data_IF_182199181556
#
_entry.id   IF_182199181556
#
_cell.length_a   1.000
_cell.length_b   1.000
_cell.length_c   1.000
_cell.angle_alpha   90.00
_cell.angle_beta   90.00
_cell.angle_gamma   90.00
#
_symmetry.space_group_name_H-M   'P 1'
#
loop_
_entity.id
_entity.type
_entity.pdbx_description
1 polymer ?
#
# COMPACT_ATOMS: atom_id res chain seq x y z
N UNK A 1 2.65 22.17 -23.69
CA UNK A 1 2.58 20.75 -23.22
C UNK A 1 3.98 19.94 -22.93
N UNK A 2 4.55 20.93 -22.72
CA UNK A 2 6.60 20.51 -22.82
C UNK A 2 7.12 20.14 -21.16
N UNK A 3 6.28 19.67 -20.13
CA UNK A 3 7.12 19.09 -19.34
C UNK A 3 7.30 17.92 -18.96
N UNK A 4 6.87 16.86 -20.31
CA UNK A 4 7.35 15.15 -20.22
C UNK A 4 7.21 15.35 -21.47
N UNK A 5 8.75 14.79 -21.82
CA UNK A 5 8.74 14.24 -23.24
C UNK A 5 7.21 12.67 -23.53
N UNK A 6 6.73 12.39 -22.66
CA UNK A 6 5.43 11.07 -23.35
C UNK A 6 5.33 10.78 -21.98
N UNK A 7 3.87 10.24 -22.24
CA UNK A 7 3.11 9.61 -21.45
C UNK A 7 4.02 8.68 -20.47
N UNK A 8 4.80 7.79 -20.89
CA UNK A 8 5.47 7.26 -20.08
C UNK A 8 6.35 8.04 -18.95
N UNK A 9 6.78 9.36 -19.20
CA UNK A 9 7.41 10.28 -18.85
C UNK A 9 6.59 11.07 -17.76
N UNK A 10 5.04 10.87 -17.57
CA UNK A 10 3.97 11.34 -16.36
C UNK A 10 4.03 10.63 -16.01
N UNK A 11 3.62 9.26 -16.28
CA UNK A 11 3.61 8.29 -15.45
C UNK A 11 4.48 7.97 -14.00
N UNK A 12 5.91 7.96 -14.38
CA UNK A 12 6.94 8.02 -13.65
C UNK A 12 7.12 8.90 -12.84
N UNK A 13 6.99 10.25 -13.34
CA UNK A 13 6.76 11.58 -12.37
C UNK A 13 5.47 11.24 -11.68
N UNK A 14 4.67 10.70 -11.97
CA UNK A 14 3.18 10.62 -10.73
C UNK A 14 3.38 9.73 -10.08
N UNK A 15 4.16 8.36 -10.16
CA UNK A 15 4.45 7.56 -9.39
C UNK A 15 5.67 8.09 -8.35
N UNK A 16 6.91 8.68 -8.82
CA UNK A 16 7.28 9.06 -8.15
C UNK A 16 6.84 10.16 -7.02
N UNK A 17 6.02 11.36 -7.41
CA UNK A 17 5.09 11.93 -6.54
C UNK A 17 4.41 11.73 -5.26
N UNK A 18 3.61 10.29 -5.72
CA UNK A 18 2.68 9.91 -5.14
C UNK A 18 3.43 8.91 -4.00
N UNK A 19 4.69 8.44 -4.38
CA UNK A 19 5.25 7.94 -3.36
C UNK A 19 5.86 8.62 -2.36
N UNK A 20 6.93 10.30 -2.98
CA UNK A 20 7.29 10.88 -1.97
C UNK A 20 5.84 11.46 -0.64
N UNK A 21 4.70 11.90 -1.46
CA UNK A 21 3.66 12.19 -0.34
C UNK A 21 3.23 10.98 0.49
N UNK A 22 3.42 9.79 0.16
CA UNK A 22 2.84 8.93 0.88
C UNK A 22 3.92 8.29 1.87
N UNK A 23 5.09 8.35 1.60
CA UNK A 23 6.18 7.94 2.28
C UNK A 23 6.16 9.29 3.99
N UNK A 24 6.16 10.61 3.48
CA UNK A 24 6.06 11.68 4.48
C UNK A 24 4.76 11.01 5.49
N UNK A 25 3.50 10.89 4.75
CA UNK A 25 2.27 10.61 5.63
C UNK A 25 2.13 9.35 6.39
N UNK A 26 3.27 8.16 6.00
CA UNK A 26 3.65 6.88 6.77
C UNK A 26 4.47 6.85 7.80
N UNK A 27 5.58 8.24 7.59
CA UNK A 27 6.59 8.34 8.56
C UNK A 27 5.74 9.08 10.07
N UNK A 28 5.05 10.05 9.33
CA UNK A 28 4.18 10.54 10.34
C UNK A 28 3.36 10.07 11.23
N UNK A 29 2.61 8.45 10.36
CA UNK A 29 1.80 7.67 11.59
C UNK A 29 2.71 6.88 12.50
N UNK A 30 3.80 6.43 11.85
CA UNK A 30 4.43 5.56 12.24
C UNK A 30 5.10 6.33 13.88
N UNK A 31 5.24 7.35 13.22
CA UNK A 31 6.09 8.11 14.59
C UNK A 31 5.06 8.98 16.06
N UNK A 32 3.41 8.78 15.58
CA UNK A 32 2.45 9.12 16.20
C UNK A 32 1.84 8.12 17.20
N UNK A 33 1.98 6.41 16.46
CA UNK A 33 1.41 5.61 17.23
C UNK A 33 2.27 5.47 18.43
N UNK A 34 1.16 4.85 19.48
CA UNK A 34 1.58 4.25 20.35
C UNK A 34 2.33 3.09 20.48
N UNK A 35 2.25 2.19 19.21
CA UNK A 35 2.66 0.91 19.27
C UNK A 35 2.89 0.31 17.91
N UNK A 36 3.80 -0.59 18.12
CA UNK A 36 4.28 -1.07 16.44
C UNK A 36 2.71 -1.71 15.78
N UNK A 37 1.92 -2.08 16.15
CA UNK A 37 0.50 -2.82 15.83
C UNK A 37 -0.24 -1.67 15.65
N UNK A 38 -0.51 -0.52 16.19
CA UNK A 38 -1.42 1.11 16.07
C UNK A 38 -0.71 1.14 14.55
N UNK A 39 0.45 1.44 14.77
CA UNK A 39 1.74 1.68 13.54
C UNK A 39 1.15 0.80 12.43
N UNK A 40 1.17 -0.48 12.27
CA UNK A 40 0.98 -1.47 11.62
C UNK A 40 -0.45 -1.13 10.67
N UNK A 41 -1.40 -1.10 11.52
CA UNK A 41 -2.75 -0.99 10.82
C UNK A 41 -2.92 0.54 10.48
N UNK A 42 -2.15 1.56 10.96
CA UNK A 42 -2.65 2.54 10.48
C UNK A 42 -1.79 2.97 8.88
N UNK A 43 -0.54 2.17 8.84
CA UNK A 43 0.36 2.24 7.71
C UNK A 43 -0.48 1.69 6.33
N UNK A 44 -0.72 0.15 6.77
CA UNK A 44 -2.20 -0.66 5.62
C UNK A 44 -3.15 0.29 5.54
N UNK A 45 -3.95 0.99 6.24
CA UNK A 45 -5.03 1.38 6.28
C UNK A 45 -4.68 2.98 5.23
N UNK A 46 -3.74 3.55 5.30
CA UNK A 46 -2.93 4.50 4.68
C UNK A 46 -3.08 4.17 2.90
N UNK A 47 -2.92 2.64 2.19
CA UNK A 47 -2.80 2.08 1.11
C UNK A 47 -4.17 1.63 0.59
N UNK A 48 -5.59 2.11 1.55
CA UNK A 48 -6.57 1.42 1.46
C UNK A 48 -7.73 2.79 0.90
N UNK A 49 -8.35 2.19 0.39
CA UNK A 49 -9.63 3.51 -0.71
C UNK A 49 -10.31 3.99 0.28
N UNK A 50 -10.56 4.53 1.21
CA UNK A 50 -11.17 5.10 3.12
C UNK A 50 -11.63 6.35 2.20
N UNK A 51 -11.38 6.85 1.07
CA UNK A 51 -12.11 8.33 0.95
C UNK A 51 -11.79 8.26 -0.46
N UNK A 52 -12.31 9.63 -0.77
CA UNK A 52 -12.25 9.96 -2.49
C UNK A 52 -10.94 10.22 -3.09
N UNK A 53 -9.86 10.58 -2.34
CA UNK A 53 -8.63 11.09 -2.83
C UNK A 53 -7.97 10.12 -2.68
N UNK A 54 -7.97 9.14 -2.11
CA UNK A 54 -7.19 7.57 -1.49
C UNK A 54 -7.79 6.52 -2.65
N UNK A 55 -9.00 6.73 -3.06
CA UNK A 55 -9.45 6.05 -4.32
C UNK A 55 -9.06 6.69 -5.61
N UNK A 56 -8.50 7.89 -5.76
CA UNK A 56 -8.23 8.35 -6.99
C UNK A 56 -6.65 7.66 -6.62
N UNK A 57 -5.85 7.83 -5.77
CA UNK A 57 -4.62 7.46 -5.67
C UNK A 57 -4.64 5.84 -5.91
N UNK A 58 -5.42 5.06 -5.65
CA UNK A 58 -5.47 3.61 -6.23
C UNK A 58 -5.99 3.58 -8.00
N UNK A 59 -7.00 4.40 -8.36
CA UNK A 59 -7.17 4.41 -9.45
C UNK A 59 -5.90 4.29 -10.68
N UNK A 60 -5.44 5.29 -9.89
CA UNK A 60 -3.64 6.15 -10.52
C UNK A 60 -2.50 4.55 -10.12
N UNK A 61 -2.71 4.31 -9.12
CA UNK A 61 -1.90 3.05 -9.22
C UNK A 61 -1.78 2.22 -10.44
N UNK A 62 -3.44 1.91 -10.16
CA UNK A 62 -3.91 0.15 -11.51
C UNK A 62 -3.65 0.72 -12.40
N UNK A 63 -3.93 2.17 -13.10
CA UNK A 63 -3.60 2.68 -14.49
C UNK A 63 -2.28 2.55 -14.40
N UNK A 64 -0.84 2.79 -13.47
CA UNK A 64 0.26 2.59 -13.86
C UNK A 64 0.60 1.23 -14.17
N UNK A 65 0.04 -0.03 -13.17
CA UNK A 65 0.55 -1.34 -13.57
C UNK A 65 0.03 -1.80 -14.00
N UNK A 66 -1.03 -1.47 -15.08
CA UNK A 66 -1.69 -1.36 -16.46
C UNK A 66 -0.78 -1.04 -17.35
N UNK A 67 -0.10 0.09 -17.60
CA UNK A 67 0.63 0.26 -18.23
C UNK A 67 1.91 -0.43 -18.29
N UNK A 68 2.46 -0.73 -17.35
CA UNK A 68 3.68 -0.97 -16.80
C UNK A 68 3.75 -2.79 -17.36
N UNK A 69 2.68 -3.28 -18.23
CA UNK A 69 2.58 -4.43 -18.77
C UNK A 69 3.49 -4.63 -20.05
N UNK A 70 4.59 -5.11 -20.34
CA UNK A 70 5.44 -5.04 -21.64
C UNK A 70 6.31 -4.11 -21.71
N UNK A 71 6.24 -3.43 -20.42
CA UNK A 71 7.32 -2.01 -20.74
C UNK A 71 8.70 -2.23 -19.23
N UNK A 72 9.32 -2.77 -19.16
CA UNK A 72 10.84 -3.44 -18.57
C UNK A 72 11.21 -1.65 -17.70
N UNK A 73 10.88 -0.51 -17.94
CA UNK A 73 11.31 0.56 -17.01
C UNK A 73 10.26 0.56 -15.52
N UNK A 74 9.26 0.65 -16.34
CA UNK A 74 8.49 0.91 -15.69
C UNK A 74 7.88 -0.35 -14.28
N UNK A 75 8.01 -1.57 -15.09
CA UNK A 75 7.91 -2.93 -13.55
C UNK A 75 9.08 -2.93 -13.19
N UNK A 76 10.45 -2.73 -13.53
CA UNK A 76 11.43 -2.24 -12.72
C UNK A 76 11.08 -1.16 -11.58
N UNK A 77 10.51 -0.08 -12.28
CA UNK A 77 10.06 0.94 -10.74
C UNK A 77 9.29 1.09 -9.74
N UNK A 78 7.95 -0.15 -10.83
CA UNK A 78 7.43 -0.41 -9.75
C UNK A 78 7.92 -1.87 -8.54
N UNK A 79 8.69 -2.88 -9.15
CA UNK A 79 9.46 -3.47 -8.39
C UNK A 79 10.27 -3.42 -7.08
N UNK A 80 10.93 -1.83 -7.16
CA UNK A 80 11.51 -1.25 -6.96
C UNK A 80 10.96 -0.38 -5.19
N UNK A 81 9.81 0.25 -5.75
CA UNK A 81 8.77 1.08 -4.79
C UNK A 81 8.40 -0.37 -4.13
N UNK A 82 7.65 -1.13 -4.53
CA UNK A 82 6.80 -2.02 -4.11
C UNK A 82 7.90 -3.18 -2.95
N UNK A 83 9.57 -3.31 -2.99
CA UNK A 83 10.45 -3.48 -2.32
C UNK A 83 10.47 -2.71 -1.00
N UNK A 84 10.57 -1.47 -1.10
CA UNK A 84 10.60 -0.40 0.21
C UNK A 84 9.22 -0.52 0.66
N UNK A 85 8.23 -1.15 -0.17
CA UNK A 85 6.92 -0.73 0.60
C UNK A 85 6.80 -2.13 1.78
N UNK A 86 7.25 -2.84 1.33
CA UNK A 86 7.09 -4.04 2.24
C UNK A 86 8.12 -4.16 3.50
N UNK A 87 9.42 -3.70 2.80
CA UNK A 87 10.36 -4.17 3.53
C UNK A 87 9.66 -2.93 5.09
N UNK A 88 9.36 -2.26 4.87
CA UNK A 88 8.69 -0.92 6.11
C UNK A 88 7.62 -1.94 6.63
N UNK A 89 6.96 -2.84 5.76
CA UNK A 89 5.36 -3.41 6.38
C UNK A 89 6.18 -4.20 7.38
N UNK A 90 7.34 -4.82 6.91
CA UNK A 90 7.92 -6.02 7.55
C UNK A 90 8.48 -5.92 8.65
N UNK A 91 9.17 -4.42 8.65
CA UNK A 91 9.81 -4.16 9.86
C UNK A 91 8.78 -3.60 11.05
N UNK A 92 7.70 -3.72 10.79
CA UNK A 92 6.42 -3.52 11.45
C UNK A 92 5.42 -4.43 12.15
N UNK A 93 5.79 -5.51 11.14
CA UNK A 93 5.04 -7.36 11.27
C UNK A 93 5.92 -7.33 12.50
N UNK A 94 7.44 -7.45 12.45
CA UNK A 94 8.30 -8.39 12.73
C UNK A 94 8.39 -7.29 14.35
N UNK A 95 7.86 -5.98 14.53
CA UNK A 95 8.07 -5.01 15.88
C UNK A 95 6.80 -5.42 16.28
N UNK A 96 5.67 -6.05 15.53
CA UNK A 96 4.67 -6.32 16.53
C UNK A 96 4.72 -7.93 16.97
N UNK A 97 5.03 -8.49 16.75
CA UNK A 97 5.78 -10.10 16.89
C UNK A 97 6.77 -10.67 16.64
N UNK A 98 7.97 -10.14 17.93
CA UNK A 98 9.41 -10.26 17.36
C UNK A 98 9.48 -11.47 17.74
N UNK A 99 8.85 -12.90 18.38
CA UNK A 99 9.07 -14.23 18.38
C UNK A 99 8.96 -14.85 17.48
N UNK A 100 8.34 -14.34 16.01
CA UNK A 100 8.38 -14.59 14.77
C UNK A 100 9.25 -15.34 13.94
N UNK A 101 9.72 -16.15 13.26
CA UNK A 101 10.41 -16.47 12.50
C UNK A 101 10.14 -15.98 11.03
N UNK A 102 11.45 -15.39 10.51
CA UNK A 102 11.15 -14.78 9.32
C UNK A 102 10.22 -15.16 7.67
N UNK A 103 9.78 -16.18 7.64
CA UNK A 103 9.56 -16.84 6.96
C UNK A 103 7.70 -16.68 7.38
N UNK A 104 7.27 -16.81 8.32
CA UNK A 104 6.11 -16.12 9.05
C UNK A 104 6.02 -14.67 8.59
N UNK A 105 6.59 -14.27 9.01
CA UNK A 105 6.89 -12.51 9.04
C UNK A 105 6.86 -11.98 7.52
N UNK A 106 7.24 -12.90 6.52
CA UNK A 106 7.13 -12.46 5.03
C UNK A 106 5.50 -13.07 4.66
N UNK A 107 5.47 -14.03 4.97
CA UNK A 107 4.20 -14.55 5.05
C UNK A 107 2.47 -13.53 5.06
N UNK A 108 2.90 -13.04 5.83
CA UNK A 108 2.19 -12.31 6.61
C UNK A 108 2.05 -11.08 5.79
N UNK A 109 3.61 -10.35 5.49
CA UNK A 109 3.51 -8.82 4.87
C UNK A 109 3.13 -9.39 3.40
N UNK A 110 3.06 -9.96 2.69
CA UNK A 110 2.62 -10.78 1.38
C UNK A 110 0.98 -10.47 1.55
N UNK A 111 0.41 -11.25 2.56
CA UNK A 111 -1.10 -11.24 2.52
C UNK A 111 -1.58 -9.73 2.69
N UNK A 112 -1.41 -9.35 3.93
CA UNK A 112 -1.56 -7.92 4.19
C UNK A 112 -1.48 -7.01 3.00
N UNK A 113 -0.29 -6.90 2.44
CA UNK A 113 0.16 -5.73 1.56
C UNK A 113 -0.66 -6.10 0.15
N UNK A 114 -0.72 -7.92 -0.47
CA UNK A 114 -1.89 -7.61 -0.96
C UNK A 114 -3.40 -7.77 -0.83
N UNK A 115 -3.64 -8.11 0.41
CA UNK A 115 -5.10 -7.82 0.66
C UNK A 115 -5.81 -6.39 0.60
N UNK A 116 -5.02 -5.03 1.32
CA UNK A 116 -4.85 -4.21 1.31
C UNK A 116 -5.06 -3.51 -0.07
N UNK A 117 -4.12 -3.71 -0.95
CA UNK A 117 -3.70 -2.96 -2.29
C UNK A 117 -4.99 -3.88 -3.29
N UNK A 118 -5.28 -5.08 -2.86
CA UNK A 118 -6.32 -5.47 -3.19
C UNK A 118 -7.64 -4.82 -3.07
N UNK A 119 -8.04 -4.61 -2.10
CA UNK A 119 -9.24 -4.17 -1.86
C UNK A 119 -9.94 -2.53 -2.15
N UNK A 120 -8.35 -2.17 -2.16
CA UNK A 120 -8.19 -0.38 -2.45
C UNK A 120 -8.91 -0.30 -4.37
N UNK A 121 -8.11 -1.30 -5.22
CA UNK A 121 -8.17 -1.79 -6.33
C UNK A 121 -10.15 -1.83 -6.74
N UNK A 122 -10.30 -2.91 -5.84
CA UNK A 122 -12.14 -3.31 -5.78
C UNK A 122 -12.84 -2.19 -5.95
N UNK A 123 -12.58 -1.39 -4.68
CA UNK A 123 -13.37 0.28 -4.36
C UNK A 123 -13.18 1.32 -5.14
N UNK A 124 -12.26 0.77 -6.46
CA UNK A 124 -12.68 1.93 -7.03
C UNK A 124 -13.73 1.72 -8.69
N UNK A 125 -13.82 0.01 -8.74
CA UNK A 125 -15.24 -0.27 -9.29
C UNK A 125 -16.20 -0.35 -8.72
N UNK A 126 -16.12 -0.89 -7.86
CA UNK A 126 -17.52 -1.41 -6.66
C UNK A 126 -17.31 -0.89 -5.76
N UNK A 127 -17.25 0.51 -5.11
CA UNK A 127 -17.13 1.38 -3.62
C UNK A 127 -18.67 0.76 -2.79
N UNK A 128 -19.61 0.22 -3.07
CA UNK A 128 -20.65 -0.50 -2.26
C UNK A 128 -20.20 -1.46 -1.67
N UNK A 129 -19.75 -2.54 -2.33
CA UNK A 129 -19.56 -3.45 -1.77
C UNK A 129 -17.76 -3.66 -1.06
N UNK A 130 -17.19 -2.68 -1.33
CA UNK A 130 -15.86 -2.37 -0.79
C UNK A 130 -15.71 -0.90 -0.27
N UNK A 131 -16.78 -0.37 0.34
CA UNK A 131 -16.86 0.54 1.23
C UNK A 131 -15.51 0.41 2.46
N UNK A 132 -15.58 2.00 2.46
CA UNK A 132 -14.28 2.11 3.33
C UNK A 132 -15.04 1.08 4.76
N UNK A 133 -15.68 1.30 5.35
CA UNK A 133 -16.25 0.54 6.80
C UNK A 133 -15.99 -0.97 6.66
N UNK A 134 -16.41 -1.71 4.97
CA UNK A 134 -16.16 -3.05 4.90
C UNK A 134 -14.42 -3.48 4.75
N UNK A 135 -13.44 -2.10 3.96
CA UNK A 135 -12.46 -1.88 4.00
C UNK A 135 -11.50 -2.63 5.69
N UNK A 136 -11.96 -1.47 6.48
CA UNK A 136 -11.52 -1.07 7.54
C UNK A 136 -11.99 -2.61 8.49
N UNK A 137 -13.27 -2.91 8.13
CA UNK A 137 -13.00 -4.43 9.15
C UNK A 137 -12.67 -5.20 8.36
N UNK A 138 -12.47 -5.11 6.99
CA UNK A 138 -11.53 -6.31 6.62
C UNK A 138 -9.97 -6.31 7.02
N UNK A 139 -9.60 -5.27 7.16
CA UNK A 139 -8.03 -4.91 7.55
C UNK A 139 -8.06 -5.68 9.28
N UNK A 140 -9.31 -5.41 10.17
CA UNK A 140 -9.12 -5.34 11.28
C UNK A 140 -9.11 -7.27 11.35
N UNK A 141 -10.39 -7.41 10.77
CA UNK A 141 -10.09 -9.35 10.41
C UNK A 141 -8.91 -10.06 10.16
N UNK A 142 -8.29 -9.48 9.47
CA UNK A 142 -6.95 -10.11 8.84
C UNK A 142 -5.67 -9.49 10.03
N UNK A 143 -5.43 -8.43 10.14
CA UNK A 143 -4.94 -8.11 11.71
C UNK A 143 -5.03 -8.99 12.63
N UNK A 144 -6.33 -9.21 13.08
CA UNK A 144 -6.55 -10.61 14.50
C UNK A 144 -6.59 -11.94 13.70
N UNK A 145 -6.56 -12.11 12.52
CA UNK A 145 -6.17 -13.39 11.99
C UNK A 145 -4.44 -14.03 12.01
N UNK A 146 -4.08 -12.88 12.03
CA UNK A 146 -2.87 -13.04 12.49
C UNK A 146 -1.91 -12.56 13.81
N UNK A 147 -2.51 -12.61 14.74
CA UNK A 147 -2.67 -12.07 15.59
C UNK A 147 -1.66 -10.66 15.96
N UNK A 148 -2.14 -9.76 15.04
CA UNK A 148 -1.09 -8.46 14.89
C UNK A 148 -2.59 -7.57 15.36
N UNK A 149 -3.39 -7.24 15.88
CA UNK A 149 -4.58 -6.57 16.34
C UNK A 149 -3.99 -5.60 17.82
#
# INVERSE_FOLDING_TARGET
MHRFPGRKALLAHARDLLHARTRVRVERLEAEAATPRAALRAVLAQGMALNEDSAQEALVWMGFLAASVGDDDLIALHRKNNRAWRERVAALVAASAPDWAPERVNTAVVALVGATEGAAQLACFDPETYSAAIQEAMLDSLLAAYDLD
#
